data_IF_427376441475
#
_entry.id   IF_427376441475
#
_cell.length_a   1.000
_cell.length_b   1.000
_cell.length_c   1.000
_cell.angle_alpha   90.00
_cell.angle_beta   90.00
_cell.angle_gamma   90.00
#
_symmetry.space_group_name_H-M   'P 1'
#
loop_
_entity.id
_entity.type
_entity.pdbx_description
1 polymer ?
#
# COMPACT_ATOMS: atom_id res chain seq x y z
N UNK A 1 2.85 -21.05 -17.44
CA UNK A 1 3.51 -20.23 -17.85
C UNK A 1 3.33 -18.91 -17.54
N UNK A 2 1.55 -18.62 -18.52
CA UNK A 2 1.19 -17.37 -19.03
C UNK A 2 0.41 -16.86 -18.05
N UNK A 3 -0.16 -17.66 -17.08
CA UNK A 3 -1.08 -16.83 -16.00
C UNK A 3 -0.60 -15.94 -14.60
N UNK A 4 0.79 -16.53 -14.61
CA UNK A 4 1.39 -15.70 -13.05
C UNK A 4 2.13 -14.01 -13.59
N UNK A 5 1.62 -13.62 -15.09
CA UNK A 5 2.28 -12.51 -14.83
C UNK A 5 1.21 -10.95 -14.91
N UNK A 6 -0.02 -11.74 -14.87
CA UNK A 6 -0.80 -10.64 -14.74
C UNK A 6 -1.57 -10.70 -13.50
N UNK A 7 -1.53 -11.59 -12.25
CA UNK A 7 -1.60 -11.23 -10.88
C UNK A 7 -0.60 -10.39 -10.24
N UNK A 8 0.68 -10.43 -10.54
CA UNK A 8 1.51 -9.99 -10.01
C UNK A 8 1.82 -8.90 -10.23
N UNK A 9 1.62 -8.41 -11.45
CA UNK A 9 2.06 -6.84 -12.29
C UNK A 9 0.30 -6.13 -11.41
N UNK A 10 -0.49 -6.69 -11.15
CA UNK A 10 -1.47 -5.81 -10.69
C UNK A 10 -1.51 -5.36 -9.02
N UNK A 11 -0.37 -6.45 -8.05
CA UNK A 11 -0.10 -5.70 -6.76
C UNK A 11 0.78 -5.10 -6.71
N UNK A 12 1.78 -4.41 -7.79
CA UNK A 12 2.45 -3.50 -7.89
C UNK A 12 2.00 -2.24 -8.58
N UNK A 13 0.60 -2.43 -9.26
CA UNK A 13 0.19 -1.02 -9.55
C UNK A 13 -1.03 -0.68 -8.80
N UNK A 14 -1.30 -1.68 -7.71
CA UNK A 14 -2.11 -1.25 -6.43
C UNK A 14 -0.92 -0.62 -5.55
N UNK A 15 0.01 -1.38 -5.06
CA UNK A 15 1.23 -0.62 -4.24
C UNK A 15 1.68 0.61 -4.55
N UNK A 16 1.53 1.50 -5.61
CA UNK A 16 2.25 2.84 -6.15
C UNK A 16 0.92 3.64 -6.20
N UNK A 17 0.05 3.29 -6.32
CA UNK A 17 -1.40 4.14 -5.95
C UNK A 17 -1.73 3.92 -4.50
N UNK A 18 -1.60 2.73 -3.54
CA UNK A 18 -2.44 3.18 -2.30
C UNK A 18 -0.82 3.59 -1.39
N UNK A 19 0.12 3.83 -2.46
CA UNK A 19 1.35 4.72 -1.69
C UNK A 19 1.22 5.85 -1.90
N UNK A 20 0.20 6.78 -2.58
CA UNK A 20 0.08 7.53 -3.21
C UNK A 20 -0.70 8.66 -2.49
N UNK A 21 -1.92 7.34 -2.21
CA UNK A 21 -3.10 7.80 -1.63
C UNK A 21 -2.40 7.90 -0.12
N UNK A 22 -1.91 7.31 0.29
CA UNK A 22 -1.04 7.61 1.87
C UNK A 22 -0.38 8.58 2.08
N UNK A 23 0.40 8.80 1.66
CA UNK A 23 1.13 10.18 0.99
C UNK A 23 -0.13 11.32 1.29
N UNK A 24 -1.19 11.02 0.49
CA UNK A 24 -2.30 12.44 0.83
C UNK A 24 -2.74 12.13 2.18
N UNK A 25 -3.24 11.06 2.72
CA UNK A 25 -3.85 11.22 3.97
C UNK A 25 -2.95 11.83 4.70
N UNK A 26 -1.59 11.46 4.62
CA UNK A 26 -0.60 12.20 5.40
C UNK A 26 -0.74 13.51 5.94
N UNK A 27 -0.68 13.82 4.18
CA UNK A 27 -0.32 15.11 4.36
C UNK A 27 -1.63 16.12 4.76
N UNK A 28 -3.08 15.36 4.66
CA UNK A 28 -4.20 15.95 5.43
C UNK A 28 -4.07 15.81 6.63
N UNK A 29 -3.03 14.87 7.25
CA UNK A 29 -3.30 14.74 8.73
C UNK A 29 -2.57 15.89 9.12
N UNK A 30 -2.02 16.26 8.60
CA UNK A 30 -0.99 17.78 9.16
C UNK A 30 -1.35 19.09 8.56
N UNK A 31 -2.89 19.01 8.24
CA UNK A 31 -3.55 20.06 7.85
C UNK A 31 -3.70 20.69 9.56
N UNK A 32 -4.05 21.65 9.93
CA UNK A 32 -4.56 22.12 11.27
C UNK A 32 -5.69 22.67 11.42
N UNK A 33 -6.55 22.25 10.57
CA UNK A 33 -8.03 22.91 10.69
C UNK A 33 -9.25 21.37 10.47
N UNK A 34 -8.41 20.08 11.09
CA UNK A 34 -9.12 19.11 10.80
C UNK A 34 -9.96 18.89 12.38
N UNK A 35 -10.83 18.48 12.04
CA UNK A 35 -11.95 18.09 13.01
C UNK A 35 -11.29 16.34 13.67
N UNK A 36 -11.61 16.01 15.16
CA UNK A 36 -10.91 14.93 15.62
C UNK A 36 -11.82 14.13 15.38
N UNK A 37 -13.10 13.53 14.12
CA UNK A 37 -13.97 13.03 13.53
C UNK A 37 -13.22 12.79 12.39
N UNK A 38 -12.60 13.84 11.30
CA UNK A 38 -11.59 13.39 10.73
C UNK A 38 -10.33 13.06 10.61
N UNK A 39 -10.20 13.89 11.78
CA UNK A 39 -8.62 12.89 12.23
C UNK A 39 -8.85 11.14 12.13
N UNK A 40 -9.69 10.83 12.92
CA UNK A 40 -9.70 9.80 12.72
C UNK A 40 -10.64 8.55 11.91
N UNK A 41 -11.22 9.17 11.09
CA UNK A 41 -11.01 8.60 9.54
C UNK A 41 -9.83 8.30 8.32
N UNK A 42 -9.46 9.74 8.37
CA UNK A 42 -8.37 9.53 7.98
C UNK A 42 -7.29 8.87 8.51
N UNK A 43 -6.84 8.11 9.72
CA UNK A 43 -5.94 7.49 10.47
C UNK A 43 -6.47 6.18 10.30
N UNK A 44 -7.82 5.85 9.71
CA UNK A 44 -8.63 4.37 9.91
C UNK A 44 -8.02 4.31 8.19
N UNK A 45 -8.50 4.88 7.39
CA UNK A 45 -8.33 4.99 6.05
C UNK A 45 -6.77 4.56 5.54
N UNK A 46 -5.76 5.46 6.64
CA UNK A 46 -4.11 5.36 6.22
C UNK A 46 -4.05 4.12 6.71
N UNK A 47 -4.66 3.66 8.11
CA UNK A 47 -4.03 2.22 8.65
C UNK A 47 -4.09 0.57 7.63
N UNK A 48 -5.61 1.02 6.74
CA UNK A 48 -5.80 0.11 5.96
C UNK A 48 -4.65 0.02 4.47
N UNK A 49 -4.56 1.15 4.09
CA UNK A 49 -3.78 1.61 3.16
C UNK A 49 -2.01 1.06 3.35
N UNK A 50 -1.76 0.98 4.72
CA UNK A 50 -0.36 1.06 4.44
C UNK A 50 -0.40 -1.15 5.19
N UNK A 51 -1.25 -1.56 5.72
CA UNK A 51 -1.32 -2.81 5.18
C UNK A 51 -1.39 -3.50 3.90
N UNK A 52 -1.83 -2.61 3.24
CA UNK A 52 -1.92 -3.17 1.43
C UNK A 52 -0.48 -2.74 1.09
N UNK A 53 0.09 -1.77 0.94
CA UNK A 53 1.24 -1.53 1.05
C UNK A 53 2.34 -2.64 1.24
N UNK A 54 2.40 -3.34 2.63
CA UNK A 54 3.15 -4.08 3.00
C UNK A 54 2.75 -5.41 2.69
N UNK A 55 1.32 -5.53 2.15
CA UNK A 55 1.27 -7.14 1.50
C UNK A 55 1.43 -7.25 0.67
N UNK A 56 1.89 -6.34 -0.47
CA UNK A 56 2.39 -6.12 -2.03
C UNK A 56 4.01 -6.43 -1.49
N UNK A 57 5.04 -5.65 -0.69
CA UNK A 57 5.72 -5.77 -0.29
C UNK A 57 6.10 -7.38 0.38
N UNK A 58 5.48 -7.77 0.80
CA UNK A 58 6.04 -9.01 1.07
C UNK A 58 5.97 -9.90 0.33
N UNK A 59 4.99 -10.06 -0.95
CA UNK A 59 5.00 -10.79 -2.14
C UNK A 59 5.96 -10.21 -3.25
N UNK A 60 6.53 -9.38 -3.14
CA UNK A 60 7.56 -9.08 -3.24
C UNK A 60 8.70 -9.51 -3.45
N UNK A 61 9.24 -9.54 -1.88
CA UNK A 61 9.92 -9.88 -1.01
C UNK A 61 9.99 -11.69 -1.63
N UNK A 62 8.95 -12.27 -1.59
CA UNK A 62 8.69 -13.61 -1.86
C UNK A 62 9.61 -14.09 -2.88
N UNK A 63 8.99 -13.63 -3.75
CA UNK A 63 9.21 -13.44 -5.10
C UNK A 63 10.41 -13.32 -5.34
N UNK A 64 11.67 -12.49 -4.97
CA UNK A 64 12.64 -12.48 -4.80
C UNK A 64 13.74 -13.20 -4.00
N UNK A 65 12.91 -13.84 -2.75
CA UNK A 65 13.86 -14.67 -1.98
C UNK A 65 13.59 -16.15 -2.89
N UNK A 66 12.76 -16.78 -3.99
CA UNK A 66 12.79 -17.86 -4.64
C UNK A 66 13.65 -17.55 -5.77
N UNK A 67 13.39 -16.52 -6.27
CA UNK A 67 14.56 -16.82 -7.13
C UNK A 67 16.41 -17.25 -6.45
N UNK A 68 16.46 -16.53 -5.48
CA UNK A 68 18.26 -16.40 -5.33
C UNK A 68 18.08 -18.13 -4.75
N UNK A 69 17.20 -18.72 -4.34
CA UNK A 69 17.38 -20.44 -4.18
C UNK A 69 17.53 -21.46 -5.12
N UNK A 70 17.58 -20.68 -6.26
CA UNK A 70 17.69 -21.75 -7.57
C UNK A 70 19.51 -21.56 -8.20
#
# INVERSE_FOLDING_TARGET
MSEINSEVNKDFEDFEENLLLLQKIVNELENQDLSLSETIKFYEKGQLLVKQCNKALEQAQLIITNYEKI
#
